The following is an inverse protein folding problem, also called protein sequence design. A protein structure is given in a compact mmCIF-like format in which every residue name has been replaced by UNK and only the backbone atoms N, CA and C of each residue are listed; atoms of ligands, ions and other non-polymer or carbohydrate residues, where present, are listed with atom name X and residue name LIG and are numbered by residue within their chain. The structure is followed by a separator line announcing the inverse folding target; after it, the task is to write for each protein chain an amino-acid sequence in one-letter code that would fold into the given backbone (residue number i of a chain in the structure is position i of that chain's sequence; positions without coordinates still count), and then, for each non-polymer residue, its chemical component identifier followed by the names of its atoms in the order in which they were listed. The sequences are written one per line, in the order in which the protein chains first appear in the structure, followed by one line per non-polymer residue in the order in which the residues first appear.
data_IF_327441696122
#
_entry.id   IF_327441696122
#
_cell.length_a   1.000
_cell.length_b   1.000
_cell.length_c   1.000
_cell.angle_alpha   90.00
_cell.angle_beta   90.00
_cell.angle_gamma   90.00
#
_symmetry.space_group_name_H-M   'P 1'
#
loop_
_entity.id
_entity.type
_entity.pdbx_description
1 polymer ?
#
# COMPACT_ATOMS: atom_id res chain seq x y z
N UNK A 1 36.00 -29.28 -8.42
CA UNK A 1 35.46 -27.63 -7.90
C UNK A 1 34.16 -27.81 -8.66
N UNK A 2 33.76 -27.85 -9.68
CA UNK A 2 32.19 -28.10 -10.33
C UNK A 2 30.87 -28.75 -9.67
N UNK A 3 31.05 -30.00 -8.83
CA UNK A 3 30.22 -30.44 -8.15
C UNK A 3 29.98 -29.66 -6.59
N UNK A 4 31.01 -29.22 -6.26
CA UNK A 4 30.72 -27.85 -5.33
C UNK A 4 30.23 -26.58 -5.75
N UNK A 5 30.33 -26.45 -6.70
CA UNK A 5 29.39 -25.45 -7.41
C UNK A 5 27.96 -25.39 -7.39
N UNK A 6 28.12 -26.52 -7.95
CA UNK A 6 26.39 -27.21 -8.90
C UNK A 6 25.63 -27.57 -7.40
N UNK A 7 26.45 -27.95 -6.21
CA UNK A 7 25.70 -28.12 -4.46
C UNK A 7 25.58 -27.01 -4.22
N UNK A 8 26.27 -26.00 -4.31
CA UNK A 8 25.96 -24.06 -3.70
C UNK A 8 24.99 -24.03 -4.78
N UNK A 9 24.85 -23.68 -5.91
CA UNK A 9 23.61 -23.23 -6.47
C UNK A 9 22.47 -24.05 -6.48
N UNK A 10 22.06 -25.43 -5.84
CA UNK A 10 20.87 -26.04 -5.78
C UNK A 10 20.72 -25.72 -4.54
N UNK A 11 21.31 -25.96 -3.41
CA UNK A 11 21.14 -24.93 -1.88
C UNK A 11 20.82 -23.66 -1.99
N UNK A 12 21.19 -23.26 -3.46
CA UNK A 12 20.08 -21.59 -2.78
C UNK A 12 19.11 -20.99 -3.03
N UNK A 13 18.89 -22.03 -4.35
CA UNK A 13 16.97 -21.84 -4.26
C UNK A 13 15.89 -22.42 -3.23
N UNK A 14 16.66 -23.19 -2.59
CA UNK A 14 15.71 -23.33 -0.98
C UNK A 14 15.74 -22.46 -0.06
N UNK A 15 17.10 -21.73 0.18
CA UNK A 15 17.09 -20.72 1.00
C UNK A 15 16.79 -19.65 0.49
N UNK A 16 16.10 -19.48 -0.42
CA UNK A 16 16.31 -18.24 -0.87
C UNK A 16 14.73 -18.59 -1.01
N UNK A 17 14.17 -19.71 -1.40
CA UNK A 17 12.40 -19.99 -1.14
C UNK A 17 12.05 -19.64 0.27
N UNK A 18 12.86 -20.02 1.40
CA UNK A 18 12.49 -20.19 2.54
C UNK A 18 12.36 -18.64 2.91
N UNK A 19 13.97 -17.88 2.65
CA UNK A 19 13.03 -16.30 3.17
C UNK A 19 12.01 -15.76 2.00
N UNK A 20 11.99 -15.95 1.27
CA UNK A 20 10.88 -15.63 0.40
C UNK A 20 9.46 -15.67 0.92
N UNK A 21 9.32 -17.17 1.52
CA UNK A 21 8.06 -17.78 2.18
C UNK A 21 8.30 -16.55 3.76
N UNK A 22 9.00 -16.71 4.24
CA UNK A 22 9.07 -15.78 5.40
C UNK A 22 8.62 -14.30 5.84
N UNK A 23 9.22 -13.77 4.51
CA UNK A 23 8.83 -12.29 4.11
C UNK A 23 7.33 -12.06 3.34
N UNK A 24 6.81 -12.79 2.70
CA UNK A 24 5.71 -12.71 2.50
C UNK A 24 4.52 -13.25 3.35
N UNK A 25 4.97 -14.35 4.64
CA UNK A 25 4.34 -14.26 5.85
C UNK A 25 4.55 -12.50 6.96
N UNK A 26 5.26 -12.15 6.87
CA UNK A 26 5.97 -11.02 7.47
C UNK A 26 4.91 -9.79 7.03
N UNK A 27 5.13 -9.54 5.84
CA UNK A 27 4.14 -8.69 4.68
C UNK A 27 2.61 -8.69 4.98
N UNK A 28 2.28 -9.97 5.11
CA UNK A 28 0.89 -10.33 5.09
C UNK A 28 0.22 -10.25 6.73
N UNK A 29 0.98 -10.26 7.79
CA UNK A 29 0.94 -10.32 8.98
C UNK A 29 0.88 -8.92 9.62
N UNK A 30 1.60 -7.59 8.66
CA UNK A 30 1.62 -6.53 9.21
C UNK A 30 0.08 -5.77 8.88
N UNK A 31 0.05 -5.07 9.83
CA UNK A 31 -1.30 -4.39 10.10
C UNK A 31 -1.59 -3.43 8.72
N UNK A 32 -2.27 -2.87 7.91
CA UNK A 32 -2.37 -2.46 7.43
C UNK A 32 -1.64 -2.23 5.67
N UNK A 33 -2.31 -3.24 5.14
CA UNK A 33 -1.91 -3.53 3.70
C UNK A 33 -1.76 -2.07 2.56
N UNK A 34 -1.13 -2.45 1.88
CA UNK A 34 -1.59 -1.33 0.63
C UNK A 34 -3.02 -1.29 0.21
N UNK A 35 -4.06 -1.84 0.30
CA UNK A 35 -5.46 -1.57 -0.09
C UNK A 35 -5.96 -0.48 1.00
N UNK A 36 -5.50 -1.14 2.21
CA UNK A 36 -6.09 -0.31 3.52
C UNK A 36 -5.27 1.01 3.72
N UNK A 37 -4.06 1.25 3.23
CA UNK A 37 -3.81 2.32 2.98
C UNK A 37 -3.76 3.71 1.74
N UNK A 38 -4.71 3.16 0.75
CA UNK A 38 -5.17 3.43 -0.42
C UNK A 38 -6.15 4.04 -0.12
N UNK A 39 -7.22 2.97 1.05
CA UNK A 39 -8.32 3.72 1.45
C UNK A 39 -8.56 4.19 2.25
N UNK A 40 -7.75 4.24 3.54
CA UNK A 40 -7.75 5.28 4.46
C UNK A 40 -6.71 6.57 3.54
N UNK A 41 -6.21 7.12 2.32
CA UNK A 41 -5.91 7.80 1.62
C UNK A 41 -7.27 8.50 1.05
N UNK A 42 -8.15 8.04 0.63
CA UNK A 42 -9.52 8.24 0.02
C UNK A 42 -10.25 8.19 0.66
N UNK A 43 -10.08 8.20 2.40
CA UNK A 43 -11.15 8.32 3.20
C UNK A 43 -10.52 9.51 3.90
N UNK A 44 -9.47 10.27 3.57
CA UNK A 44 -9.25 11.44 4.65
C UNK A 44 -8.82 11.33 6.20
N UNK A 45 -8.12 10.03 6.64
CA UNK A 45 -8.75 9.97 8.02
C UNK A 45 -6.99 10.32 8.92
N UNK A 46 -5.96 10.63 7.51
CA UNK A 46 -4.82 11.49 7.82
C UNK A 46 -4.73 12.53 8.02
N UNK A 47 -5.58 13.00 7.12
CA UNK A 47 -6.32 14.58 7.84
C UNK A 47 -6.85 14.92 8.63
N UNK A 48 -7.59 14.30 8.65
CA UNK A 48 -8.74 14.20 10.16
C UNK A 48 -8.08 14.09 11.50
N UNK A 49 -7.06 13.25 11.84
CA UNK A 49 -6.32 13.07 13.41
C UNK A 49 -5.52 13.73 13.32
N UNK A 50 -4.89 14.17 12.35
CA UNK A 50 -3.72 15.34 12.73
C UNK A 50 -4.36 17.06 12.72
N UNK A 51 -5.06 17.26 12.16
CA UNK A 51 -5.93 19.02 12.26
C UNK A 51 -6.16 18.74 13.55
N UNK A 52 -7.23 17.89 14.31
CA UNK A 52 -7.88 17.67 15.46
C UNK A 52 -6.95 17.84 16.49
N UNK A 53 -5.70 17.66 16.43
CA UNK A 53 -4.05 17.74 17.44
C UNK A 53 -3.68 18.70 17.49
N UNK A 54 -3.67 19.55 16.04
CA UNK A 54 -3.05 21.10 15.83
C UNK A 54 -3.91 21.87 15.86
N UNK A 55 -5.03 22.10 16.47
CA UNK A 55 -6.38 22.70 15.78
C UNK A 55 -6.66 23.06 17.55
N UNK A 56 -6.18 22.45 18.31
CA UNK A 56 -7.18 22.70 20.11
C UNK A 56 -6.40 23.31 21.38
N UNK A 57 -6.31 24.35 20.84
CA UNK A 57 -5.46 25.78 21.70
C UNK A 57 -5.48 27.08 21.56
N UNK A 58 -6.69 27.85 21.74
CA UNK A 58 -7.23 28.95 22.19
C UNK A 58 -8.27 29.26 22.08
N UNK A 59 -8.87 29.06 23.34
CA UNK A 59 -10.16 29.45 24.12
C UNK A 59 -10.47 31.00 23.73
N UNK A 60 -12.15 31.12 23.58
CA UNK A 60 -12.46 31.98 24.01
C UNK A 60 -12.34 33.59 23.43
N UNK A 61 -13.44 34.50 22.43
CA UNK A 61 -14.04 35.67 22.66
C UNK A 61 -15.11 36.01 21.40
N UNK A 62 -16.41 35.76 22.16
CA UNK A 62 -17.67 36.67 21.37
C UNK A 62 -17.56 37.47 20.26
N UNK A 63 -18.61 36.49 19.41
CA UNK A 63 -19.59 38.34 18.90
C UNK A 63 -20.50 37.03 17.77
N UNK A 64 -21.73 37.56 17.74
CA UNK A 64 -22.56 37.06 16.71
C UNK A 64 -22.79 38.17 15.60
N UNK A 65 -22.07 37.79 14.27
CA UNK A 65 -22.08 38.01 12.69
C UNK A 65 -23.18 36.85 12.13
N UNK A 66 -24.21 37.19 11.82
CA UNK A 66 -24.77 36.96 10.41
C UNK A 66 -24.20 37.90 9.76
N UNK A 67 -23.49 36.96 8.55
CA UNK A 67 -24.08 37.16 6.82
C UNK A 67 -23.57 36.33 5.64
N UNK A 68 -24.72 35.71 4.92
CA UNK A 68 -24.57 35.59 3.61
C UNK A 68 -23.45 34.71 2.91
N UNK A 69 -23.57 33.56 2.29
CA UNK A 69 -23.35 33.43 1.21
C UNK A 69 -22.12 32.92 0.46
N UNK A 70 -22.07 31.71 0.23
CA UNK A 70 -20.71 30.55 -0.02
C UNK A 70 -20.50 29.04 0.36
N UNK A 71 -21.30 28.17 -0.65
CA UNK A 71 -20.97 26.30 -0.32
C UNK A 71 -19.42 26.20 0.08
N UNK A 72 -19.16 26.24 1.26
CA UNK A 72 -17.88 25.78 1.41
C UNK A 72 -17.41 25.11 2.28
N UNK A 73 -19.06 23.96 2.89
CA UNK A 73 -18.98 22.59 3.25
C UNK A 73 -18.08 22.00 2.88
N UNK A 74 -16.79 21.98 2.70
CA UNK A 74 -15.97 20.83 2.60
C UNK A 74 -16.23 19.86 3.49
N UNK A 75 -17.49 18.95 3.22
CA UNK A 75 -18.33 18.17 3.95
C UNK A 75 -17.37 16.69 3.29
N UNK A 76 -15.95 17.07 4.71
CA UNK A 76 -14.56 15.79 4.60
C UNK A 76 -15.68 14.71 4.51
N UNK A 77 -15.51 13.80 3.30
CA UNK A 77 -16.38 12.53 2.89
C UNK A 77 -15.99 11.35 3.70
N UNK A 78 -14.63 11.33 4.84
CA UNK A 78 -14.82 10.70 5.30
C UNK A 78 -15.52 9.88 6.19
N UNK A 79 -16.68 10.37 6.83
CA UNK A 79 -17.70 9.77 7.22
C UNK A 79 -18.62 8.81 6.73
N UNK A 80 -18.88 8.93 6.02
CA UNK A 80 -19.35 7.95 4.42
C UNK A 80 -18.53 7.28 4.10
N UNK A 81 -19.04 6.01 4.46
CA UNK A 81 -18.12 4.63 3.73
C UNK A 81 -18.54 4.67 2.75
N UNK A 82 -16.83 4.42 2.16
CA UNK A 82 -16.75 4.23 0.81
C UNK A 82 -17.58 3.38 -0.06
N UNK A 83 -17.93 3.69 -1.16
CA UNK A 83 -18.55 2.77 -2.17
C UNK A 83 -18.74 1.26 -1.99
N UNK A 84 -19.22 0.19 -1.42
CA UNK A 84 -18.39 -1.06 -1.38
C UNK A 84 -18.37 -1.66 -2.95
N UNK A 85 -18.90 -1.14 -3.48
CA UNK A 85 -17.89 -0.94 -5.31
C UNK A 85 -16.71 -0.55 -5.64
N UNK A 86 -16.67 0.15 -4.85
CA UNK A 86 -14.47 1.12 -5.15
C UNK A 86 -13.99 0.94 -4.09
N UNK A 87 -14.90 -0.13 -2.84
CA UNK A 87 -13.76 -1.37 -2.25
C UNK A 87 -13.38 -2.58 -3.02
N UNK A 88 -13.79 -2.69 -3.53
CA UNK A 88 -13.85 -3.92 -4.34
C UNK A 88 -13.13 -3.65 -6.02
N UNK A 89 -13.13 -2.93 -6.23
CA UNK A 89 -12.30 -2.14 -7.72
C UNK A 89 -10.73 -2.26 -7.01
N UNK A 90 -10.94 -1.02 -5.88
CA UNK A 90 -9.01 -1.30 -5.15
C UNK A 90 -8.52 -2.50 -4.87
N UNK A 91 -9.84 -3.24 -4.41
CA UNK A 91 -8.93 -4.74 -3.96
C UNK A 91 -8.41 -5.74 -4.92
N UNK A 92 -9.48 -5.53 -6.57
CA UNK A 92 -8.86 -6.07 -7.44
C UNK A 92 -7.84 -5.68 -8.28
N UNK A 93 -7.64 -4.73 -8.11
CA UNK A 93 -6.46 -3.97 -8.36
C UNK A 93 -5.36 -3.88 -7.97
N UNK A 94 -5.28 -4.25 -7.25
CA UNK A 94 -4.20 -4.81 -6.25
C UNK A 94 -4.08 -6.35 -5.85
N UNK A 95 -4.66 -6.79 -6.69
CA UNK A 95 -4.83 -8.73 -6.63
C UNK A 95 -5.15 -8.91 -5.27
N UNK A 96 -5.94 -8.32 -4.62
CA UNK A 96 -6.53 -8.72 -2.85
C UNK A 96 -7.36 -9.70 -2.94
N UNK A 97 -7.79 -9.74 -3.88
CA UNK A 97 -9.21 -10.41 -4.50
C UNK A 97 -9.01 -12.24 -4.36
N UNK A 98 -7.54 -12.42 -4.63
CA UNK A 98 -6.92 -13.44 -4.40
C UNK A 98 -6.78 -14.27 -3.09
N UNK A 99 -6.71 -15.46 -2.76
CA UNK A 99 -6.09 -15.60 -1.96
C UNK A 99 -4.90 -15.85 -1.54
N UNK A 100 -4.11 -16.02 -0.20
CA UNK A 100 -2.79 -16.02 0.32
C UNK A 100 -1.97 -16.57 -0.54
N UNK A 101 -1.97 -18.29 -0.79
CA UNK A 101 -0.98 -18.78 -1.67
C UNK A 101 -1.50 -18.44 -2.70
N UNK A 102 -2.39 -18.04 -3.68
CA UNK A 102 -2.29 -17.89 -5.22
C UNK A 102 -1.19 -16.58 -5.29
N UNK A 103 -1.35 -15.77 -4.99
CA UNK A 103 -0.69 -14.22 -4.70
C UNK A 103 1.01 -14.58 -4.90
N UNK A 104 0.89 -15.79 -3.59
CA UNK A 104 2.53 -15.54 -3.44
C UNK A 104 2.92 -17.02 -4.46
N UNK A 105 2.43 -17.47 -5.27
CA UNK A 105 2.99 -18.38 -6.47
C UNK A 105 2.70 -17.49 -7.43
N UNK A 106 1.50 -16.62 -7.83
CA UNK A 106 1.99 -15.01 -8.18
C UNK A 106 3.59 -14.36 -8.43
N UNK A 107 3.68 -14.17 -7.37
CA UNK A 107 4.69 -13.30 -6.78
C UNK A 107 5.98 -14.05 -6.95
N UNK A 108 5.96 -15.23 -6.85
CA UNK A 108 6.69 -16.10 -7.14
C UNK A 108 7.74 -16.12 -8.92
N UNK A 109 6.30 -16.23 -9.06
CA UNK A 109 6.50 -16.22 -10.44
C UNK A 109 6.93 -15.35 -11.61
N UNK A 110 6.61 -13.93 -10.73
CA UNK A 110 7.41 -12.50 -11.72
C UNK A 110 8.59 -12.44 -11.35
N UNK A 111 9.05 -12.59 -10.07
CA UNK A 111 10.33 -13.11 -9.52
C UNK A 111 11.20 -13.42 -10.25
N UNK A 112 10.94 -14.86 -10.78
CA UNK A 112 11.69 -15.93 -11.10
C UNK A 112 11.76 -15.24 -12.78
N UNK A 113 10.87 -14.55 -13.30
CA UNK A 113 11.32 -13.60 -14.47
C UNK A 113 11.96 -12.39 -14.32
N UNK A 114 12.43 -11.98 -13.57
CA UNK A 114 12.92 -10.56 -12.74
C UNK A 114 11.96 -9.85 -12.94
N UNK A 115 10.62 -10.05 -12.71
CA UNK A 115 9.82 -8.94 -12.89
C UNK A 115 9.00 -8.57 -11.53
N UNK A 116 9.46 -7.99 -11.09
CA UNK A 116 9.80 -6.83 -9.90
C UNK A 116 8.27 -5.54 -9.34
N UNK A 117 7.38 -5.70 -10.73
CA UNK A 117 6.38 -4.93 -11.05
C UNK A 117 7.20 -3.75 -10.89
N UNK A 118 5.73 -2.76 -10.41
CA UNK A 118 6.01 -1.49 -10.88
C UNK A 118 6.10 -0.13 -9.61
N UNK A 119 6.59 0.62 -9.89
CA UNK A 119 7.44 1.56 -8.90
C UNK A 119 5.56 2.56 -8.42
N UNK A 120 5.75 2.35 -7.16
CA UNK A 120 4.51 3.19 -6.78
C UNK A 120 4.87 4.76 -6.79
N UNK A 121 6.18 5.31 -6.61
CA UNK A 121 6.54 6.25 -6.79
C UNK A 121 6.82 7.25 -8.80
N UNK A 122 6.76 6.17 -9.40
CA UNK A 122 7.70 6.86 -10.61
C UNK A 122 6.99 6.26 -11.85
N UNK A 123 5.78 5.29 -11.70
CA UNK A 123 4.98 5.09 -12.46
C UNK A 123 5.70 3.99 -14.08
N UNK A 124 6.59 3.29 -13.09
CA UNK A 124 7.86 2.90 -14.12
C UNK A 124 8.40 1.67 -13.54
N UNK A 125 8.31 0.55 -14.27
CA UNK A 125 9.26 -0.71 -13.44
C UNK A 125 10.36 -0.65 -13.19
N UNK A 126 10.22 -0.88 -12.09
CA UNK A 126 11.52 -1.46 -10.94
C UNK A 126 12.46 -1.64 -11.18
N UNK A 127 12.86 -2.85 -12.65
CA UNK A 127 14.03 -2.85 -13.14
C UNK A 127 14.80 -1.93 -13.51
N UNK A 128 14.03 -1.15 -14.46
CA UNK A 128 14.08 0.17 -15.54
C UNK A 128 14.69 1.22 -14.66
N UNK A 129 14.08 1.48 -13.90
CA UNK A 129 14.68 2.31 -12.62
C UNK A 129 15.58 1.89 -11.89
N UNK A 130 16.05 0.76 -11.72
CA UNK A 130 17.22 0.57 -10.61
C UNK A 130 18.15 0.45 -12.13
N UNK A 131 17.84 -0.20 -13.03
CA UNK A 131 19.21 0.30 -14.72
C UNK A 131 19.52 1.48 -14.44
N UNK A 132 18.45 2.68 -14.53
CA UNK A 132 18.59 3.98 -14.54
C UNK A 132 19.54 4.84 -13.48
N UNK A 133 19.08 3.89 -12.57
CA UNK A 133 19.83 4.71 -11.29
C UNK A 133 21.50 4.05 -11.13
N UNK A 134 22.30 2.94 -11.77
CA UNK A 134 23.61 2.03 -11.95
C UNK A 134 24.50 3.27 -12.63
#
# INVERSE_FOLDING_TARGET
MSAYILRRLLLIVPTLFAIMVINFIVVQAAPGGPVEQMIARLKGEDIGATARVSGGESAETTRPQQSTGGDQRSSYRGAQGLDPALIEEIEKLYGFDKPAHERFFQMMGNYLRFDFGESFYRDTSVVDLVLEKM
#
